data_IF_481364135201
#
_entry.id   IF_481364135201
#
_cell.length_a   1.000
_cell.length_b   1.000
_cell.length_c   1.000
_cell.angle_alpha   90.00
_cell.angle_beta   90.00
_cell.angle_gamma   90.00
#
_symmetry.space_group_name_H-M   'P 1'
#
loop_
_entity.id
_entity.type
_entity.pdbx_description
1 polymer ?
#
# COMPACT_ATOMS: atom_id res chain seq x y z
N UNK A 1 16.50 -44.10 -31.10
CA UNK A 1 16.40 -43.05 -31.24
C UNK A 1 16.08 -42.51 -29.95
N UNK A 2 16.65 -42.00 -28.63
CA UNK A 2 16.37 -41.90 -27.39
C UNK A 2 15.44 -40.05 -27.61
N UNK A 3 14.04 -39.83 -27.50
CA UNK A 3 13.57 -38.56 -27.32
C UNK A 3 13.97 -38.18 -26.12
N UNK A 4 14.89 -36.70 -25.86
CA UNK A 4 14.77 -35.92 -24.78
C UNK A 4 14.17 -35.07 -24.37
N UNK A 5 12.60 -35.50 -23.56
CA UNK A 5 11.83 -34.40 -23.18
C UNK A 5 12.47 -33.37 -22.41
N UNK A 6 12.65 -31.88 -23.21
CA UNK A 6 13.11 -30.63 -22.33
C UNK A 6 11.79 -30.05 -21.68
N UNK A 7 11.64 -30.10 -20.45
CA UNK A 7 10.29 -29.65 -19.73
C UNK A 7 11.41 -28.00 -20.06
N UNK A 8 10.50 -27.38 -20.84
CA UNK A 8 10.60 -25.60 -20.10
C UNK A 8 10.26 -25.24 -18.84
N UNK A 9 10.62 -24.78 -17.93
CA UNK A 9 10.39 -24.66 -16.69
C UNK A 9 10.30 -22.82 -17.17
N UNK A 10 8.70 -22.66 -17.62
CA UNK A 10 8.20 -21.07 -17.23
C UNK A 10 8.74 -20.84 -16.06
N UNK A 11 9.51 -20.09 -16.02
CA UNK A 11 9.60 -19.12 -14.35
C UNK A 11 8.19 -18.22 -14.67
N UNK A 12 7.51 -18.58 -13.43
CA UNK A 12 6.35 -17.17 -13.50
C UNK A 12 7.20 -16.14 -12.83
N UNK A 13 7.90 -15.10 -13.15
CA UNK A 13 8.55 -13.57 -12.58
C UNK A 13 7.04 -13.56 -12.53
N UNK A 14 6.82 -13.52 -10.25
CA UNK A 14 6.08 -12.95 -9.93
C UNK A 14 6.09 -11.49 -10.36
N UNK A 15 5.17 -11.04 -11.23
CA UNK A 15 5.22 -9.68 -11.43
C UNK A 15 4.94 -8.93 -10.09
N UNK A 16 5.62 -7.11 -9.82
CA UNK A 16 5.51 -6.86 -8.49
C UNK A 16 4.10 -6.16 -7.85
N UNK A 17 3.74 -7.00 -7.00
CA UNK A 17 2.63 -6.20 -6.51
C UNK A 17 3.29 -4.88 -6.54
N UNK A 18 2.71 -3.91 -7.04
CA UNK A 18 2.83 -2.32 -6.68
C UNK A 18 1.68 -2.01 -5.56
N UNK A 19 2.19 -0.96 -4.67
CA UNK A 19 0.78 -0.58 -3.87
C UNK A 19 0.09 0.92 -4.29
N UNK A 20 -0.53 1.69 -3.68
CA UNK A 20 -0.48 3.17 -4.58
C UNK A 20 0.97 3.36 -5.44
N UNK A 21 0.54 3.88 -6.56
CA UNK A 21 1.71 4.55 -7.69
C UNK A 21 2.47 5.42 -6.35
N UNK A 22 3.84 5.94 -6.81
CA UNK A 22 4.29 6.84 -6.21
C UNK A 22 3.58 8.15 -6.01
N UNK A 23 2.67 9.07 -6.87
CA UNK A 23 2.03 10.14 -6.37
C UNK A 23 0.89 9.70 -5.09
N UNK A 24 -0.04 8.67 -4.78
CA UNK A 24 -0.55 8.06 -3.97
C UNK A 24 0.34 7.73 -2.45
N UNK A 25 1.49 7.54 -2.48
CA UNK A 25 2.34 7.31 -1.17
C UNK A 25 3.15 8.72 -1.25
N UNK A 26 3.15 9.38 -2.05
CA UNK A 26 3.66 10.96 -1.91
C UNK A 26 2.61 11.51 -1.40
N UNK A 27 1.67 11.86 -1.45
CA UNK A 27 0.16 12.38 -0.82
C UNK A 27 0.18 11.71 0.84
N UNK A 28 -0.14 10.84 0.66
CA UNK A 28 0.01 10.22 1.84
C UNK A 28 0.87 10.52 3.32
N UNK A 29 1.87 10.46 2.50
CA UNK A 29 3.12 10.93 3.61
C UNK A 29 2.82 12.83 3.67
N UNK A 30 2.50 13.41 2.69
CA UNK A 30 2.77 14.42 2.87
C UNK A 30 1.69 14.95 3.55
N UNK A 31 0.56 14.78 3.85
CA UNK A 31 -0.46 14.75 4.30
C UNK A 31 -0.68 14.53 5.98
N UNK A 32 0.38 13.32 6.39
CA UNK A 32 0.22 13.47 7.80
C UNK A 32 1.67 14.26 8.03
N UNK A 33 2.65 14.92 7.48
CA UNK A 33 3.81 15.38 7.59
C UNK A 33 3.38 17.10 7.98
N UNK A 34 2.23 17.32 7.46
CA UNK A 34 1.64 18.40 7.44
C UNK A 34 0.95 18.93 8.79
N UNK A 35 0.54 17.61 9.43
CA UNK A 35 -0.35 17.42 10.51
C UNK A 35 1.13 17.10 12.24
N UNK A 36 2.06 16.90 11.84
CA UNK A 36 3.06 17.23 12.88
C UNK A 36 3.67 18.49 12.79
N UNK A 37 3.82 18.91 14.65
CA UNK A 37 4.43 19.86 14.96
C UNK A 37 5.81 20.17 14.43
N UNK A 38 6.27 21.90 14.13
CA UNK A 38 7.39 21.97 13.90
C UNK A 38 8.46 21.23 14.11
N UNK A 39 8.91 20.51 15.23
CA UNK A 39 9.55 19.72 16.28
C UNK A 39 10.15 18.72 15.45
N UNK A 40 8.37 17.84 15.27
CA UNK A 40 8.44 16.49 14.59
C UNK A 40 9.14 16.54 13.71
N UNK A 41 8.35 17.67 13.01
CA UNK A 41 9.09 17.95 11.20
C UNK A 41 10.52 17.82 10.99
N UNK A 42 10.97 19.10 12.01
CA UNK A 42 12.63 18.76 12.01
C UNK A 42 13.21 17.37 12.32
N UNK A 43 13.04 16.61 13.44
CA UNK A 43 13.22 15.27 13.67
C UNK A 43 13.41 14.80 12.58
N UNK A 44 12.01 14.33 12.11
CA UNK A 44 11.83 13.72 10.99
C UNK A 44 12.62 13.54 9.80
N UNK A 45 12.91 14.71 9.25
CA UNK A 45 13.37 14.99 8.46
C UNK A 45 15.14 14.90 8.21
N UNK A 46 15.70 14.88 9.86
CA UNK A 46 16.96 14.95 10.75
C UNK A 46 17.19 13.48 10.13
N UNK A 47 16.47 12.77 11.04
CA UNK A 47 16.86 11.44 11.03
C UNK A 47 16.41 10.67 9.23
N UNK A 48 15.55 11.40 8.47
CA UNK A 48 16.11 10.60 6.90
C UNK A 48 16.80 11.31 6.34
N UNK A 49 17.78 12.42 6.62
CA UNK A 49 19.06 12.37 6.11
C UNK A 49 19.96 11.58 6.50
N UNK A 50 20.05 10.64 7.31
CA UNK A 50 20.70 9.68 7.42
C UNK A 50 20.31 8.10 7.44
N UNK A 51 19.64 7.83 5.94
CA UNK A 51 19.21 7.36 5.68
C UNK A 51 20.35 6.51 4.31
N UNK A 52 20.80 4.85 4.96
CA UNK A 52 21.91 4.36 4.27
C UNK A 52 21.99 4.93 2.78
N UNK A 53 20.75 4.93 1.94
CA UNK A 53 20.98 5.73 0.30
C UNK A 53 20.21 6.58 -0.34
N UNK A 54 20.56 7.63 1.26
CA UNK A 54 20.05 8.87 0.88
C UNK A 54 20.87 9.46 -0.32
N UNK A 55 21.57 9.49 -0.69
CA UNK A 55 22.80 9.98 -1.65
C UNK A 55 21.98 9.50 -3.23
N UNK A 56 21.64 8.35 -2.86
CA UNK A 56 21.35 7.32 -4.90
C UNK A 56 19.90 7.57 -4.92
N UNK A 57 19.24 7.51 -4.09
CA UNK A 57 17.43 7.37 -3.64
C UNK A 57 16.38 8.37 -3.50
N UNK A 58 17.13 9.73 -2.77
CA UNK A 58 16.84 10.68 -1.92
C UNK A 58 16.52 12.15 -2.88
N UNK A 59 17.91 12.20 -3.62
CA UNK A 59 18.12 13.00 -4.34
C UNK A 59 16.99 13.14 -6.10
N UNK A 60 16.29 14.11 -5.69
CA UNK A 60 15.42 14.28 -6.52
C UNK A 60 16.32 14.45 -8.41
N UNK A 61 15.38 14.01 -9.54
CA UNK A 61 16.11 14.02 -10.85
C UNK A 61 16.52 15.72 -11.52
N UNK A 62 15.61 16.36 -10.73
CA UNK A 62 15.48 18.06 -11.53
C UNK A 62 15.56 18.70 -9.79
N UNK A 63 16.34 19.98 -10.08
CA UNK A 63 16.33 20.80 -8.50
C UNK A 63 14.97 21.19 -8.07
N UNK A 64 14.80 20.99 -7.22
CA UNK A 64 14.02 21.57 -6.34
C UNK A 64 14.01 23.11 -6.73
N UNK A 65 12.60 23.80 -6.96
CA UNK A 65 12.85 25.59 -7.47
C UNK A 65 12.84 26.34 -5.82
N UNK A 66 12.25 25.55 -4.75
CA UNK A 66 12.88 26.17 -3.45
C UNK A 66 13.31 24.90 -2.33
N UNK A 67 13.59 25.48 -1.28
CA UNK A 67 13.71 24.53 -0.09
C UNK A 67 12.49 23.37 0.06
N UNK A 68 11.71 24.34 0.32
CA UNK A 68 10.21 24.04 0.55
C UNK A 68 9.28 22.94 -0.41
N UNK A 69 9.78 22.89 -1.50
CA UNK A 69 9.92 21.52 -2.51
C UNK A 69 10.66 20.66 -2.46
N UNK A 70 12.08 20.98 -2.09
CA UNK A 70 13.09 20.00 -1.93
C UNK A 70 12.58 18.71 -0.48
N UNK A 71 11.95 19.79 0.30
CA UNK A 71 11.46 19.34 1.80
C UNK A 71 10.38 18.24 1.60
N UNK A 72 9.39 18.66 1.05
CA UNK A 72 8.23 17.88 0.19
C UNK A 72 8.38 16.89 -0.16
N UNK A 73 9.73 17.06 -1.28
CA UNK A 73 10.33 15.54 -2.39
C UNK A 73 11.05 14.63 -1.17
N UNK A 74 11.79 15.31 -0.22
CA UNK A 74 12.04 14.39 0.81
C UNK A 74 10.85 13.56 1.49
N UNK A 75 10.15 14.23 2.08
CA UNK A 75 8.92 13.35 2.84
C UNK A 75 7.84 12.46 1.98
N UNK A 76 7.84 13.12 0.70
CA UNK A 76 7.32 11.98 -0.17
C UNK A 76 8.05 10.89 -0.44
N UNK A 77 9.02 11.07 -1.08
CA UNK A 77 10.06 9.86 -1.35
C UNK A 77 10.41 9.43 -0.46
N UNK A 78 10.17 9.64 0.99
CA UNK A 78 10.29 8.60 1.72
C UNK A 78 9.25 7.46 2.11
N UNK A 79 7.84 8.28 1.95
CA UNK A 79 6.87 7.09 1.86
C UNK A 79 6.95 6.33 0.56
N UNK A 80 7.15 6.52 -0.45
CA UNK A 80 7.73 5.75 -2.09
C UNK A 80 9.20 4.90 -1.86
N UNK A 81 10.15 5.03 -0.94
CA UNK A 81 11.12 4.24 -1.08
C UNK A 81 11.10 3.03 -0.73
N UNK A 82 10.42 2.24 -0.18
CA UNK A 82 10.46 0.88 -0.52
C UNK A 82 10.19 0.47 -1.55
N UNK A 83 9.41 0.54 -2.56
CA UNK A 83 9.10 0.47 -4.22
C UNK A 83 10.39 0.73 -4.96
N UNK A 84 10.85 2.50 -4.58
CA UNK A 84 12.73 2.29 -5.43
C UNK A 84 13.26 1.05 -5.01
N UNK A 85 13.29 0.58 -3.51
CA UNK A 85 14.39 0.07 -3.17
C UNK A 85 13.80 -1.52 -3.73
N UNK A 86 13.14 -2.04 -4.45
CA UNK A 86 12.84 -3.34 -4.51
C UNK A 86 14.17 -4.14 -5.23
N UNK A 87 14.56 -2.95 -6.25
CA UNK A 87 15.72 -3.64 -6.92
C UNK A 87 17.04 -4.16 -6.24
N UNK A 88 17.27 -3.64 -5.11
CA UNK A 88 18.46 -3.77 -3.87
C UNK A 88 17.97 -5.07 -2.74
N UNK A 89 18.63 -6.15 -2.94
CA UNK A 89 18.19 -6.81 -1.83
C UNK A 89 18.14 -6.57 -0.70
N UNK A 90 19.07 -6.18 -0.63
CA UNK A 90 19.11 -5.97 0.73
C UNK A 90 18.32 -5.06 1.43
N UNK A 91 17.11 -4.11 1.16
CA UNK A 91 16.18 -3.86 0.80
C UNK A 91 14.47 -4.21 0.68
N UNK A 92 14.81 -5.01 -0.39
CA UNK A 92 13.58 -5.71 -0.59
C UNK A 92 12.99 -6.81 0.07
N UNK A 93 11.12 -6.22 0.73
CA UNK A 93 10.45 -7.52 1.01
C UNK A 93 8.97 -7.52 0.42
N UNK A 94 9.41 -8.36 -0.50
CA UNK A 94 8.03 -8.76 -1.32
C UNK A 94 6.23 -8.55 -0.41
N UNK A 95 6.88 -9.60 0.45
CA UNK A 95 5.59 -9.89 1.03
C UNK A 95 4.73 -8.82 2.25
N UNK A 96 5.59 -7.76 2.76
CA UNK A 96 5.78 -6.68 3.30
C UNK A 96 4.10 -5.91 2.80
N UNK A 97 4.30 -6.07 1.60
CA UNK A 97 3.18 -4.83 1.40
C UNK A 97 1.77 -5.50 0.84
N UNK A 98 1.19 -6.28 1.53
CA UNK A 98 0.56 -7.08 1.17
C UNK A 98 -0.10 -7.83 3.02
N UNK A 99 -1.18 -8.27 2.75
CA UNK A 99 -2.05 -8.81 3.91
C UNK A 99 -2.20 -10.50 3.09
N UNK A 100 -2.12 -10.91 4.34
CA UNK A 100 -3.02 -12.64 3.93
C UNK A 100 -3.98 -12.47 4.21
N UNK A 101 -5.20 -13.47 3.52
CA UNK A 101 -6.71 -13.79 3.67
C UNK A 101 -7.97 -13.32 2.83
N UNK A 102 -8.25 -13.67 3.29
CA UNK A 102 -9.72 -13.18 2.37
C UNK A 102 -10.38 -11.96 2.29
N UNK A 103 -10.62 -11.07 0.97
CA UNK A 103 -11.30 -10.10 1.17
C UNK A 103 -13.08 -10.90 0.96
N UNK A 104 -13.39 -11.29 0.18
CA UNK A 104 -14.16 -12.14 -0.45
C UNK A 104 -14.02 -13.75 -0.73
N UNK A 105 -14.68 -14.29 -0.62
CA UNK A 105 -14.89 -15.78 -0.75
C UNK A 105 -16.37 -16.11 -1.33
N UNK A 106 -16.10 -16.98 -2.42
CA UNK A 106 -17.93 -17.59 -2.93
C UNK A 106 -16.83 -18.72 -3.33
N UNK A 107 -17.97 -19.49 -2.94
CA UNK A 107 -18.17 -21.13 -2.72
C UNK A 107 -17.45 -21.50 -1.99
N UNK A 108 -16.65 -22.92 -2.29
CA UNK A 108 -15.73 -23.22 -1.33
C UNK A 108 -14.29 -23.70 -1.55
N UNK A 109 -13.56 -22.79 -1.69
CA UNK A 109 -12.21 -22.79 -2.34
C UNK A 109 -11.73 -23.20 -0.79
N UNK A 110 -10.96 -24.55 -1.48
CA UNK A 110 -9.64 -24.92 -0.19
C UNK A 110 -8.46 -24.14 0.20
N UNK A 111 -8.08 -23.00 -0.42
CA UNK A 111 -6.97 -22.49 -0.55
C UNK A 111 -6.90 -21.10 0.34
N UNK A 112 -7.46 -20.96 0.73
CA UNK A 112 -7.47 -19.58 1.67
C UNK A 112 -7.01 -19.85 2.04
N UNK A 113 -5.82 -18.27 2.68
CA UNK A 113 -5.16 -18.81 4.25
C UNK A 113 -5.37 -17.83 4.98
N UNK A 114 -4.67 -18.10 6.08
CA UNK A 114 -5.17 -17.57 7.49
C UNK A 114 -4.26 -16.18 7.64
N UNK A 115 -5.03 -15.28 8.34
CA UNK A 115 -4.35 -14.00 8.94
C UNK A 115 -3.07 -14.83 9.56
N UNK A 116 -1.65 -13.56 8.75
CA UNK A 116 -0.32 -13.90 10.00
C UNK A 116 -1.10 -13.44 11.55
N UNK A 117 -0.49 -14.31 12.13
CA UNK A 117 -0.33 -13.83 13.59
C UNK A 117 0.28 -12.62 14.00
N UNK A 118 0.81 -12.35 15.67
CA UNK A 118 1.22 -11.19 16.11
C UNK A 118 2.88 -11.55 14.95
N UNK A 119 3.83 -10.43 14.91
CA UNK A 119 5.61 -10.65 14.27
C UNK A 119 6.22 -11.78 15.35
N UNK A 120 7.19 -12.47 14.90
CA UNK A 120 7.85 -13.44 15.55
C UNK A 120 8.78 -12.37 16.42
N UNK A 121 8.92 -12.72 17.89
CA UNK A 121 9.92 -11.80 18.57
C UNK A 121 11.18 -11.90 18.41
N UNK A 122 11.86 -12.66 17.14
CA UNK A 122 13.01 -12.02 16.92
C UNK A 122 13.13 -11.26 15.54
N UNK A 123 11.36 -10.85 15.09
CA UNK A 123 11.30 -10.11 13.58
C UNK A 123 12.38 -8.25 13.86
N UNK A 124 13.03 -8.54 12.62
CA UNK A 124 13.66 -7.16 12.41
C UNK A 124 13.49 -6.58 11.18
N UNK A 125 14.14 -5.65 10.93
CA UNK A 125 13.85 -4.84 9.63
C UNK A 125 14.57 -5.97 8.43
N UNK A 126 15.22 -7.04 8.61
CA UNK A 126 16.16 -7.73 7.74
C UNK A 126 15.59 -8.75 7.75
N UNK A 127 13.99 -9.09 8.17
CA UNK A 127 13.13 -10.36 8.35
C UNK A 127 12.27 -10.40 7.09
N UNK A 128 11.88 -11.67 5.82
CA UNK A 128 11.40 -11.32 4.82
C UNK A 128 10.22 -11.69 4.41
N UNK A 129 9.81 -12.66 5.58
CA UNK A 129 8.50 -13.17 5.65
C UNK A 129 7.15 -12.57 6.66
N UNK A 130 7.24 -11.44 6.74
CA UNK A 130 6.65 -10.73 7.75
C UNK A 130 5.27 -10.20 6.23
N UNK A 131 4.38 -9.52 6.81
CA UNK A 131 3.09 -9.15 6.44
C UNK A 131 2.81 -7.91 6.87
N UNK A 132 1.84 -7.07 6.32
CA UNK A 132 1.94 -5.43 6.59
C UNK A 132 1.63 -5.05 7.67
N UNK A 133 0.61 -6.09 8.61
CA UNK A 133 0.32 -5.67 10.33
C UNK A 133 1.67 -5.57 11.28
N UNK A 134 2.60 -7.12 10.66
CA UNK A 134 3.41 -7.40 11.59
C UNK A 134 4.60 -6.50 10.90
N UNK A 135 5.20 -6.31 10.08
CA UNK A 135 5.91 -5.38 9.53
C UNK A 135 5.88 -3.69 10.23
N UNK A 136 4.67 -3.42 9.91
CA UNK A 136 4.10 -1.65 10.93
C UNK A 136 4.72 -2.03 12.14
N UNK A 137 4.48 -3.35 13.18
CA UNK A 137 4.78 -3.21 14.14
C UNK A 137 6.41 -3.18 14.55
N UNK A 138 7.38 -3.86 13.54
CA UNK A 138 8.75 -3.79 13.74
C UNK A 138 9.27 -2.82 13.55
N UNK A 139 8.68 -1.86 12.45
CA UNK A 139 9.07 -0.57 11.94
C UNK A 139 8.65 0.57 13.09
N UNK A 140 7.50 0.20 14.18
CA UNK A 140 7.41 0.83 15.10
C UNK A 140 8.63 1.20 16.38
N UNK A 141 8.53 -0.43 16.49
CA UNK A 141 9.68 -0.89 17.66
C UNK A 141 10.78 0.16 17.46
N UNK A 142 11.35 -0.77 16.36
CA UNK A 142 12.74 -0.14 15.87
C UNK A 142 13.00 1.65 15.50
N UNK A 143 11.76 2.20 15.47
CA UNK A 143 11.39 3.81 15.28
C UNK A 143 11.54 4.22 16.62
N UNK A 144 11.01 4.07 17.70
CA UNK A 144 10.96 4.16 19.27
C UNK A 144 12.24 3.76 20.06
N UNK A 145 12.75 2.70 19.55
CA UNK A 145 14.32 2.45 19.98
C UNK A 145 14.95 3.56 19.77
N UNK A 146 15.53 4.60 20.99
CA UNK A 146 16.73 5.63 20.42
C UNK A 146 18.15 4.90 20.37
N UNK A 147 18.19 3.79 21.27
CA UNK A 147 19.46 2.64 20.99
C UNK A 147 19.84 2.60 19.56
N UNK A 148 19.05 2.32 18.69
CA UNK A 148 19.15 1.91 16.97
C UNK A 148 19.71 3.28 16.47
N UNK A 149 20.45 2.82 15.60
CA UNK A 149 20.62 3.12 14.82
C UNK A 149 20.57 4.80 13.92
N UNK A 150 20.77 6.05 14.02
CA UNK A 150 19.54 6.42 12.92
C UNK A 150 19.38 6.21 11.62
N UNK A 151 20.34 5.38 10.81
CA UNK A 151 19.70 4.86 9.61
C UNK A 151 19.13 3.60 9.99
N UNK A 152 18.47 2.82 10.89
CA UNK A 152 17.57 1.88 11.25
C UNK A 152 16.37 2.83 11.12
N UNK A 153 16.13 3.77 12.01
CA UNK A 153 15.33 4.80 12.05
C UNK A 153 14.93 5.17 10.96
N UNK A 154 15.95 5.86 10.12
CA UNK A 154 15.05 6.05 8.97
C UNK A 154 14.22 5.41 7.71
N UNK A 155 15.27 4.08 7.93
CA UNK A 155 14.60 2.91 7.52
C UNK A 155 13.45 2.26 7.59
N UNK A 156 13.14 2.30 9.12
CA UNK A 156 11.98 2.29 9.31
C UNK A 156 10.95 3.26 9.37
N UNK A 157 10.92 4.19 9.37
CA UNK A 157 10.45 5.36 8.61
C UNK A 157 9.74 5.59 7.25
N UNK A 158 10.40 4.83 6.69
CA UNK A 158 10.70 4.92 4.85
C UNK A 158 9.34 3.84 4.86
N UNK A 159 9.64 2.29 5.53
CA UNK A 159 8.60 1.18 5.40
C UNK A 159 7.70 1.42 5.97
N UNK A 160 7.35 2.35 7.42
CA UNK A 160 6.38 2.70 8.05
C UNK A 160 5.36 3.70 7.35
N UNK A 161 6.02 4.99 6.93
CA UNK A 161 5.14 5.24 5.90
C UNK A 161 4.34 5.22 4.66
N UNK A 162 5.47 3.72 3.95
CA UNK A 162 4.50 3.27 2.97
C UNK A 162 3.59 1.85 3.40
N UNK A 163 3.95 1.20 4.52
CA UNK A 163 2.66 0.20 4.75
C UNK A 163 1.61 0.69 5.37
N UNK A 164 1.75 1.52 6.01
CA UNK A 164 0.40 2.60 6.38
C UNK A 164 -0.47 2.97 4.99
N UNK A 165 0.46 3.47 3.89
CA UNK A 165 -0.41 3.70 2.66
C UNK A 165 -0.97 2.15 2.11
N UNK A 166 0.02 1.17 2.18
CA UNK A 166 -0.78 0.21 1.59
C UNK A 166 -1.80 -0.57 2.51
N UNK A 167 -2.31 -0.62 3.79
CA UNK A 167 -3.14 -0.66 4.59
C UNK A 167 -3.97 -0.49 4.60
N UNK A 168 -4.11 0.72 3.71
CA UNK A 168 -5.21 1.67 3.28
C UNK A 168 -5.56 1.82 1.64
N UNK A 169 -5.00 0.71 0.87
CA UNK A 169 -5.05 0.43 -0.25
C UNK A 169 -6.10 -0.89 -0.22
N UNK A 170 -7.47 -1.06 -0.65
CA UNK A 170 -8.50 -2.19 -0.50
C UNK A 170 -7.90 -3.50 -1.08
N UNK A 171 -6.78 -3.42 -2.02
CA UNK A 171 -6.71 -4.42 -2.83
C UNK A 171 -5.32 -5.24 -2.07
N UNK A 172 -4.87 -4.87 -1.30
CA UNK A 172 -3.56 -5.44 -0.12
C UNK A 172 -3.95 -5.69 0.85
N UNK A 173 -4.99 -5.66 1.44
CA UNK A 173 -5.65 -6.16 2.62
C UNK A 173 -6.48 -7.48 2.51
N UNK A 174 -5.99 -8.46 1.00
CA UNK A 174 -6.56 -9.82 0.95
C UNK A 174 -7.31 -9.98 -0.52
N UNK A 175 -7.18 -10.71 -0.43
CA UNK A 175 -7.96 -11.64 -2.24
C UNK A 175 -9.24 -12.16 -2.53
N UNK A 176 -9.45 -12.24 -3.49
CA UNK A 176 -10.88 -12.61 -3.72
C UNK A 176 -10.43 -14.31 -4.14
N UNK A 177 -11.35 -15.22 -3.38
CA UNK A 177 -11.28 -16.90 -3.78
C UNK A 177 -12.20 -17.27 -4.39
N UNK A 178 -12.16 -17.59 -5.21
CA UNK A 178 -13.86 -18.02 -5.65
C UNK A 178 -13.20 -20.02 -6.07
N UNK A 179 -14.11 -20.59 -5.75
CA UNK A 179 -13.95 -22.30 -6.16
C UNK A 179 -14.00 -21.74 -7.74
N UNK A 180 -13.02 -22.80 -8.58
CA UNK A 180 -13.06 -23.13 -10.31
C UNK A 180 -12.65 -22.09 -10.69
N UNK A 181 -12.84 -20.74 -10.23
CA UNK A 181 -11.70 -19.64 -10.74
C UNK A 181 -10.54 -19.33 -10.04
N UNK A 182 -10.47 -18.69 -9.10
CA UNK A 182 -9.46 -18.39 -8.16
C UNK A 182 -9.51 -19.03 -6.82
N UNK A 183 -9.02 -20.56 -7.31
CA UNK A 183 -9.34 -21.23 -5.52
C UNK A 183 -8.06 -20.85 -4.77
N UNK A 184 -6.58 -19.97 -5.58
CA UNK A 184 -5.59 -19.75 -4.80
C UNK A 184 -6.02 -18.31 -4.36
N UNK A 185 -6.84 -17.55 -4.78
CA UNK A 185 -6.71 -15.80 -4.61
C UNK A 185 -6.77 -15.23 -5.93
N UNK A 186 -7.26 -14.53 -6.36
CA UNK A 186 -6.84 -13.55 -7.63
C UNK A 186 -5.34 -12.40 -7.19
N UNK A 187 -4.81 -12.64 -6.07
CA UNK A 187 -3.12 -12.17 -6.12
C UNK A 187 -4.17 -10.48 -5.82
N UNK A 188 -5.01 -10.52 -4.43
CA UNK A 188 -5.84 -8.44 -4.30
C UNK A 188 -5.66 -8.29 -5.63
N UNK A 189 -6.59 -9.09 -6.65
CA UNK A 189 -7.52 -7.99 -8.03
C UNK A 189 -6.47 -7.92 -9.31
N UNK A 190 -5.13 -8.57 -9.03
CA UNK A 190 -4.21 -8.55 -10.25
C UNK A 190 -4.60 -9.22 -11.27
N UNK A 191 -5.00 -10.48 -10.86
CA UNK A 191 -6.07 -11.56 -11.72
C UNK A 191 -7.27 -11.24 -12.77
N UNK A 192 -7.82 -10.00 -12.36
CA UNK A 192 -8.59 -9.31 -13.07
C UNK A 192 -8.65 -8.08 -13.93
N UNK A 193 -8.58 -8.48 -15.62
CA UNK A 193 -8.51 -7.69 -16.42
C UNK A 193 -8.97 -6.66 -16.43
N UNK A 194 -8.68 -5.43 -16.73
CA UNK A 194 -10.03 -4.27 -16.99
C UNK A 194 -9.57 -3.65 -18.22
N UNK A 195 -10.39 -2.86 -19.34
CA UNK A 195 -10.49 -1.79 -19.73
C UNK A 195 -9.14 -0.35 -19.86
N UNK A 196 -9.97 -0.08 -18.70
CA UNK A 196 -9.15 1.28 -17.85
C UNK A 196 -7.69 1.14 -17.76
N UNK A 197 -7.47 -0.36 -17.13
CA UNK A 197 -5.84 -0.26 -16.26
C UNK A 197 -5.72 -1.82 -17.26
N UNK A 198 -4.26 -2.13 -16.92
CA UNK A 198 -3.64 -3.69 -17.14
C UNK A 198 -4.74 -4.76 -16.17
N UNK A 199 -4.88 -4.66 -14.90
CA UNK A 199 -5.66 -5.25 -13.90
C UNK A 199 -6.40 -4.34 -13.07
N UNK A 200 -7.26 -4.51 -12.45
CA UNK A 200 -8.32 -4.51 -11.37
C UNK A 200 -7.50 -3.69 -10.27
N UNK A 201 -6.47 -4.04 -9.99
CA UNK A 201 -5.22 -3.71 -8.31
C UNK A 201 -4.85 -2.50 -9.46
N UNK A 202 -3.97 -2.55 -10.39
CA UNK A 202 -3.16 -1.12 -11.42
C UNK A 202 -4.09 -0.25 -10.95
N UNK A 203 -5.60 -0.22 -11.16
CA UNK A 203 -6.61 0.78 -11.66
C UNK A 203 -6.27 1.42 -10.03
N UNK A 204 -6.92 0.50 -9.21
CA UNK A 204 -6.92 1.44 -7.77
C UNK A 204 -5.54 1.63 -7.66
N UNK A 205 -4.67 1.56 -7.54
CA UNK A 205 -3.26 2.35 -7.11
C UNK A 205 -3.15 3.04 -7.98
N UNK A 206 -3.80 3.54 -9.13
CA UNK A 206 -3.46 4.77 -9.86
C UNK A 206 -4.23 5.88 -9.89
N UNK A 207 -5.74 5.54 -8.87
CA UNK A 207 -6.62 6.31 -7.99
C UNK A 207 -6.36 7.96 -7.62
N UNK A 208 -5.13 8.02 -7.23
CA UNK A 208 -4.54 8.86 -6.35
C UNK A 208 -3.30 9.99 -7.58
N UNK A 209 -3.55 9.22 -8.61
CA UNK A 209 -2.40 9.73 -9.62
C UNK A 209 -1.29 8.48 -10.05
N UNK A 210 -1.19 8.64 -11.07
CA UNK A 210 -0.02 7.33 -11.87
C UNK A 210 1.31 7.65 -12.04
N UNK A 211 1.70 9.02 -11.78
CA UNK A 211 2.96 9.71 -12.54
C UNK A 211 3.51 10.50 -11.61
N UNK A 212 4.47 10.87 -10.89
CA UNK A 212 5.47 11.96 -10.10
C UNK A 212 4.63 13.24 -11.03
N UNK A 213 3.84 13.72 -10.44
CA UNK A 213 4.11 15.85 -10.94
C UNK A 213 4.03 16.33 -9.29
N UNK A 214 4.65 17.52 -9.03
CA UNK A 214 4.99 17.72 -7.56
C UNK A 214 3.45 19.05 -7.61
N UNK A 215 3.22 19.00 -8.83
CA UNK A 215 1.89 20.53 -8.39
C UNK A 215 0.53 19.39 -8.50
N UNK A 216 0.32 18.27 -9.40
CA UNK A 216 -0.89 17.70 -9.20
C UNK A 216 -0.59 16.78 -7.81
N UNK A 217 0.38 16.42 -7.35
CA UNK A 217 0.26 16.02 -5.65
C UNK A 217 -0.29 16.94 -4.43
N UNK A 218 -0.51 18.47 -4.73
CA UNK A 218 0.12 19.60 -4.01
C UNK A 218 -1.23 19.71 -4.05
N UNK A 219 -1.99 20.13 -5.30
CA UNK A 219 -3.39 19.63 -5.20
C UNK A 219 -4.34 19.06 -5.18
N UNK A 220 -3.75 17.60 -4.98
CA UNK A 220 -4.62 16.32 -4.92
C UNK A 220 -4.51 16.28 -3.23
N UNK A 221 -3.61 17.00 -2.26
CA UNK A 221 -3.56 16.98 -0.85
C UNK A 221 -4.32 18.31 -0.60
N UNK A 222 -4.47 19.16 -1.64
CA UNK A 222 -5.54 20.29 -1.00
C UNK A 222 -7.07 19.79 -0.66
N UNK A 223 -7.11 19.16 -1.79
CA UNK A 223 -8.54 18.26 -2.17
C UNK A 223 -8.91 17.62 -1.53
N UNK A 224 -8.20 16.84 -0.57
CA UNK A 224 -8.14 15.98 0.48
C UNK A 224 -8.84 16.40 1.87
N UNK A 225 -7.40 17.22 2.33
CA UNK A 225 -7.64 18.54 3.29
C UNK A 225 -9.03 19.06 3.42
N UNK A 226 -9.31 19.72 2.40
CA UNK A 226 -10.57 20.44 2.25
C UNK A 226 -12.18 19.91 2.12
N UNK A 227 -11.95 18.36 2.43
CA UNK A 227 -13.24 17.48 2.12
C UNK A 227 -13.35 17.73 3.93
N UNK A 228 -13.69 18.74 4.70
CA UNK A 228 -14.45 18.69 6.23
C UNK A 228 -14.76 17.65 6.20
N UNK A 229 -15.69 16.91 5.88
CA UNK A 229 -16.40 15.38 6.06
C UNK A 229 -15.49 14.05 6.14
N UNK A 230 -14.54 14.20 5.00
CA UNK A 230 -13.66 12.98 4.98
C UNK A 230 -12.40 13.26 6.35
N UNK A 231 -12.30 14.36 6.14
CA UNK A 231 -10.63 15.01 7.08
C UNK A 231 -11.47 14.90 8.28
N UNK A 232 -12.42 14.73 8.91
CA UNK A 232 -12.45 14.76 10.30
C UNK A 232 -13.26 13.85 10.94
N UNK A 233 -13.67 13.02 9.84
CA UNK A 233 -13.68 11.33 9.82
C UNK A 233 -12.75 10.46 10.51
N UNK A 234 -11.71 11.27 9.51
CA UNK A 234 -10.20 10.55 9.46
C UNK A 234 -9.46 10.73 11.11
N UNK A 235 -9.63 11.59 11.06
CA UNK A 235 -9.06 12.31 12.23
C UNK A 235 -9.71 11.47 13.82
N UNK A 236 -10.94 11.64 13.95
CA UNK A 236 -12.04 10.57 14.97
C UNK A 236 -11.40 8.86 14.57
N UNK A 237 -11.11 8.58 13.61
CA UNK A 237 -11.03 7.53 13.46
C UNK A 237 -9.64 7.02 13.56
N UNK A 238 -8.42 7.76 13.70
CA UNK A 238 -6.78 7.79 14.27
C UNK A 238 -7.33 7.59 15.82
N UNK A 239 -8.35 8.71 16.70
CA UNK A 239 -8.01 9.12 17.68
C UNK A 239 -8.89 7.97 18.65
N UNK A 240 -9.50 6.83 17.73
CA UNK A 240 -9.91 5.74 18.45
C UNK A 240 -9.71 4.94 19.38
N UNK A 241 -9.63 4.33 20.41
CA UNK A 241 -8.94 3.15 20.55
C UNK A 241 -8.09 1.84 19.95
N UNK A 242 -8.37 1.62 19.13
CA UNK A 242 -7.39 0.75 18.48
C UNK A 242 -7.74 1.42 16.81
N UNK A 243 -7.30 2.63 16.85
CA UNK A 243 -6.88 4.05 15.64
C UNK A 243 -5.61 3.41 15.02
N UNK A 244 -5.09 3.29 15.78
CA UNK A 244 -3.33 3.08 15.48
C UNK A 244 -2.81 1.69 15.33
N UNK A 245 -3.91 0.55 15.37
CA UNK A 245 -3.90 -0.63 15.21
C UNK A 245 -4.11 -1.25 13.45
N UNK A 246 -2.57 -1.51 13.16
CA UNK A 246 -2.91 -1.92 11.74
C UNK A 246 -3.80 -2.96 10.83
N UNK A 247 -4.26 -4.02 11.85
CA UNK A 247 -5.30 -5.65 12.06
C UNK A 247 -6.70 -4.24 11.51
N UNK A 248 -6.97 -3.07 12.32
CA UNK A 248 -8.12 -2.31 12.42
C UNK A 248 -8.16 -1.74 10.47
N UNK A 249 -7.09 -1.05 10.89
CA UNK A 249 -6.86 -0.82 9.16
C UNK A 249 -7.17 -1.73 7.71
N UNK A 250 -6.45 -2.56 8.10
CA UNK A 250 -6.57 -3.91 7.26
C UNK A 250 -8.10 -4.44 7.04
N UNK A 251 -9.10 -4.65 8.51
CA UNK A 251 -10.25 -4.74 8.47
C UNK A 251 -11.56 -3.54 7.38
N UNK A 252 -11.02 -2.54 7.78
CA UNK A 252 -11.54 -1.34 7.15
C UNK A 252 -11.26 -1.53 5.29
N UNK A 253 -10.18 -1.81 5.42
CA UNK A 253 -9.84 -2.10 3.36
C UNK A 253 -10.05 -3.01 2.71
N UNK A 254 -10.07 -4.07 3.51
CA UNK A 254 -11.15 -5.77 3.31
C UNK A 254 -12.53 -5.13 3.08
N UNK A 255 -13.00 -4.34 3.98
CA UNK A 255 -14.61 -3.92 3.66
C UNK A 255 -14.98 -3.10 2.62
N UNK A 256 -13.90 -2.25 2.16
CA UNK A 256 -13.99 -1.53 1.36
C UNK A 256 -14.22 -2.73 0.29
N UNK A 257 -13.07 -3.41 -0.43
CA UNK A 257 -12.91 -3.99 -1.23
C UNK A 257 -13.66 -5.21 -1.40
N UNK A 258 -14.38 -5.73 -0.27
CA UNK A 258 -15.99 -5.94 -0.17
C UNK A 258 -17.06 -6.12 -1.16
N UNK A 259 -17.09 -4.69 -0.67
CA UNK A 259 -18.03 -3.68 -1.38
C UNK A 259 -17.91 -2.94 -2.48
N UNK A 260 -16.48 -2.39 -2.70
CA UNK A 260 -15.88 -1.68 -3.74
C UNK A 260 -15.22 -1.89 -4.47
N UNK A 261 -14.49 -2.88 -4.55
CA UNK A 261 -13.36 -3.40 -5.63
C UNK A 261 -14.28 -4.52 -6.25
N UNK A 262 -14.63 -5.29 -5.48
CA UNK A 262 -15.37 -6.78 -6.16
C UNK A 262 -16.98 -6.74 -6.13
N UNK A 263 -17.79 -5.57 -6.70
CA UNK A 263 -19.11 -5.14 -7.37
C UNK A 263 -18.93 -6.21 -8.41
N UNK A 264 -20.60 -6.63 -8.41
CA UNK A 264 -21.33 -7.56 -9.56
C UNK A 264 -20.63 -6.93 -10.87
N UNK A 265 -20.51 -6.16 -11.46
CA UNK A 265 -19.79 -6.00 -12.34
C UNK A 265 -18.42 -6.53 -12.84
N UNK A 266 -17.74 -6.25 -11.55
CA UNK A 266 -16.35 -7.05 -11.27
C UNK A 266 -16.41 -8.66 -11.36
N UNK A 267 -17.31 -8.75 -10.65
CA UNK A 267 -17.66 -10.44 -10.22
C UNK A 267 -18.42 -11.34 -11.93
N UNK A 268 -19.33 -10.71 -12.70
CA UNK A 268 -20.06 -11.16 -12.91
C UNK A 268 -18.82 -12.60 -14.21
N UNK A 269 -17.69 -11.78 -14.92
CA UNK A 269 -17.00 -12.43 -15.40
C UNK A 269 -16.25 -13.26 -14.96
N UNK A 270 -15.90 -13.61 -13.03
CA UNK A 270 -15.91 -14.21 -12.55
C UNK A 270 -15.92 -15.51 -12.37
N UNK A 271 -17.57 -15.29 -12.18
CA UNK A 271 -18.52 -16.08 -11.98
C UNK A 271 -19.08 -16.50 -12.63
N UNK A 272 -18.77 -16.67 -14.45
CA UNK A 272 -18.80 -17.02 -15.48
C UNK A 272 -17.74 -18.24 -15.46
N UNK A 273 -16.71 -18.05 -15.49
CA UNK A 273 -15.41 -18.94 -15.06
C UNK A 273 -15.54 -19.76 -14.12
N UNK A 274 -16.61 -19.36 -12.86
CA UNK A 274 -16.52 -20.30 -11.84
C UNK A 274 -17.41 -21.70 -11.75
N UNK A 275 -18.39 -21.00 -13.16
CA UNK A 275 -19.62 -22.24 -13.70
C UNK A 275 -19.75 -22.85 -14.76
N UNK A 276 -18.32 -22.72 -15.14
CA UNK A 276 -17.54 -23.59 -16.76
C UNK A 276 -18.32 -22.56 -17.72
N UNK A 277 -18.83 -21.58 -18.01
CA UNK A 277 -19.51 -21.12 -18.88
C UNK A 277 -18.11 -20.16 -19.89
N UNK A 278 -17.35 -19.78 -19.27
CA UNK A 278 -15.29 -19.64 -19.95
C UNK A 278 -14.76 -20.30 -19.36
N UNK A 279 -13.64 -20.17 -20.11
CA UNK A 279 -11.89 -20.34 -19.18
C UNK A 279 -11.35 -19.65 -19.17
N UNK A 280 -11.26 -18.45 -18.82
CA UNK A 280 -10.68 -16.86 -18.82
C UNK A 280 -11.38 -16.12 -18.23
N UNK A 281 -11.09 -14.93 -17.40
CA UNK A 281 -11.96 -14.14 -17.11
C UNK A 281 -11.94 -13.01 -18.70
N UNK A 282 -13.00 -12.12 -18.77
CA UNK A 282 -13.21 -11.50 -19.44
C UNK A 282 -12.99 -10.27 -19.07
N UNK A 283 -11.81 -9.12 -19.57
CA UNK A 283 -11.63 -8.11 -19.67
C UNK A 283 -12.77 -7.09 -19.05
N UNK A 284 -13.09 -6.46 -17.77
CA UNK A 284 -14.13 -5.97 -17.44
C UNK A 284 -14.09 -4.74 -17.91
N UNK A 285 -15.08 -3.68 -18.40
CA UNK A 285 -15.28 -2.23 -18.89
C UNK A 285 -15.98 -1.87 -17.77
N UNK A 286 -15.17 -1.03 -16.94
CA UNK A 286 -15.75 -0.63 -15.98
C UNK A 286 -16.72 0.96 -15.61
N UNK A 287 -17.90 0.71 -15.24
CA UNK A 287 -18.13 2.00 -15.36
C UNK A 287 -18.27 3.26 -14.98
N UNK A 288 -18.34 4.69 -15.24
CA UNK A 288 -18.36 5.58 -14.86
C UNK A 288 -18.58 5.74 -13.18
N UNK A 289 -19.68 5.06 -13.18
CA UNK A 289 -19.93 5.34 -11.33
C UNK A 289 -19.06 4.15 -10.86
N UNK A 290 -18.93 3.33 -11.19
CA UNK A 290 -17.69 2.74 -10.49
C UNK A 290 -16.25 3.57 -10.50
N UNK A 291 -15.89 4.01 -11.06
CA UNK A 291 -14.14 4.54 -11.15
C UNK A 291 -14.51 6.16 -10.09
N UNK A 292 -15.91 7.03 -10.57
CA UNK A 292 -16.44 8.19 -9.68
C UNK A 292 -15.71 7.40 -7.98
N UNK A 293 -16.75 6.21 -8.20
CA UNK A 293 -16.93 5.91 -6.51
C UNK A 293 -15.88 6.04 -5.72
N UNK A 294 -14.81 4.71 -6.61
CA UNK A 294 -13.53 4.20 -6.39
C UNK A 294 -12.04 5.21 -6.33
N UNK A 295 -12.75 6.34 -6.96
CA UNK A 295 -11.36 8.09 -6.94
C UNK A 295 -11.73 8.75 -5.52
N UNK A 296 -13.09 8.74 -4.84
CA UNK A 296 -14.01 8.98 -3.75
C UNK A 296 -13.29 8.42 -2.54
N UNK A 297 -13.31 7.06 -2.62
CA UNK A 297 -13.00 6.29 -1.92
C UNK A 297 -11.75 6.38 -1.14
N UNK A 298 -11.03 5.98 -2.40
CA UNK A 298 -9.36 6.37 -2.76
C UNK A 298 -8.59 8.03 -2.05
N UNK A 299 -9.52 8.79 -2.16
CA UNK A 299 -8.95 10.31 -1.58
C UNK A 299 -9.36 10.28 -0.04
N UNK A 300 -10.55 9.18 0.84
CA UNK A 300 -10.83 9.03 1.79
C UNK A 300 -9.68 8.12 2.80
N UNK A 301 -9.73 6.59 2.10
CA UNK A 301 -8.67 6.19 2.34
C UNK A 301 -7.36 6.79 2.92
N UNK A 302 -6.66 7.58 1.74
CA UNK A 302 -5.47 8.93 1.91
C UNK A 302 -5.61 9.64 3.23
N UNK A 303 -6.74 10.10 3.24
CA UNK A 303 -7.03 11.12 4.54
C UNK A 303 -6.81 10.04 5.87
N UNK A 304 -7.53 8.98 5.90
CA UNK A 304 -7.51 7.62 6.60
C UNK A 304 -5.43 8.08 7.01
N UNK A 305 -4.79 7.24 6.15
CA UNK A 305 -3.93 6.67 6.61
C UNK A 305 -2.93 7.94 7.07
N UNK A 306 -3.25 9.33 6.49
CA UNK A 306 -2.42 10.28 6.95
C UNK A 306 -2.44 10.71 8.13
N UNK A 307 -3.63 10.57 8.82
CA UNK A 307 -3.98 11.08 10.02
C UNK A 307 -3.23 10.28 11.31
N UNK A 308 -3.77 8.80 10.48
CA UNK A 308 -2.91 7.55 11.45
C UNK A 308 -1.58 7.50 10.99
N UNK A 309 -0.57 7.74 10.13
CA UNK A 309 0.65 7.81 10.33
C UNK A 309 0.98 9.32 10.77
N UNK A 310 0.54 10.60 10.93
CA UNK A 310 1.06 11.60 11.95
C UNK A 310 0.83 11.21 13.30
N UNK A 311 -0.33 10.44 13.84
CA UNK A 311 -0.04 10.19 15.31
C UNK A 311 1.10 9.07 15.45
N UNK A 312 1.03 8.20 14.82
CA UNK A 312 2.45 6.81 14.67
C UNK A 312 3.73 7.64 15.10
N UNK A 313 4.11 9.00 14.45
CA UNK A 313 5.07 9.77 13.98
C UNK A 313 5.20 10.31 14.82
N UNK A 314 4.32 11.36 15.57
CA UNK A 314 4.10 11.58 16.62
C UNK A 314 4.36 10.93 18.17
N UNK A 315 4.16 9.74 18.01
CA UNK A 315 4.04 9.55 19.31
C UNK A 315 5.74 8.57 19.39
N UNK A 316 6.03 7.89 18.13
CA UNK A 316 7.53 7.21 17.90
C UNK A 316 8.50 7.71 17.87
N UNK A 317 8.37 8.87 17.28
CA UNK A 317 9.60 10.13 17.32
C UNK A 317 10.04 10.51 18.49
N UNK A 318 9.46 10.75 19.72
CA UNK A 318 9.35 10.92 20.81
C UNK A 318 10.70 10.10 22.20
#
# INVERSE_FOLDING_TARGET
MKWIAVCLMVCLVAQPCLAWHEPGHHIIALLAYDLLNREEQRQLQAILRDHPRFAEDFVPSAVPSSPEENERWLIGRAGYWPDVARSQPAYNRPTWHYQLGATLTIGDPQGVPQNPGPAPADASLETQELHIAQAVEVCRLVLRDKTRSTSDRAIAICWLAHLVGDAHQPCHAGSLYVAGAFPEGDRGANSIPTKQSKNLHALWDGLLGSQYDAGDIRRRCEVIRTDATKWTAAEASAKKENGLNPLTWLAESSEVGRRHVYTPEVLEPVQAVSRGLTTTVATVDLSDDYLTTAGDIARKRAAFAGHRLALILSHDLR
#
